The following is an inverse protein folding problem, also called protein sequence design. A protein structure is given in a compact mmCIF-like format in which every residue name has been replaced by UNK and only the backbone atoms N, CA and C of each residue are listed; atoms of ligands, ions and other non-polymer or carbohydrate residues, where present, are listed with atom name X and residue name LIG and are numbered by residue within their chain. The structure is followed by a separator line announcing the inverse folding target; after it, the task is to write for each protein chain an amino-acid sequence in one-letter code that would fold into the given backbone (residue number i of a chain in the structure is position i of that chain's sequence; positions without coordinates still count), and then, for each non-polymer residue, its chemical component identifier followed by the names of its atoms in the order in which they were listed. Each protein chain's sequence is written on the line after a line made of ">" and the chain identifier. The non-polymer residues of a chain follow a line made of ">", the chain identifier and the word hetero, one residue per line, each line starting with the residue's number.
data_IF_258188581758
#
_entry.id   IF_258188581758
#
_cell.length_a   1.000
_cell.length_b   1.000
_cell.length_c   1.000
_cell.angle_alpha   90.00
_cell.angle_beta   90.00
_cell.angle_gamma   90.00
#
_symmetry.space_group_name_H-M   'P 1'
#
loop_
_entity.id
_entity.type
_entity.pdbx_description
1 polymer ?
#
# COMPACT_ATOMS: atom_id res chain seq x y z
N UNK A 1 -19.99 -40.53 -8.70
CA UNK A 1 -19.77 -39.36 -8.37
C UNK A 1 -18.31 -39.15 -7.30
N UNK A 2 -17.56 -38.62 -6.80
CA UNK A 2 -16.62 -38.16 -5.79
C UNK A 2 -16.80 -36.95 -5.47
N UNK A 3 -16.80 -36.46 -4.12
CA UNK A 3 -16.76 -35.17 -3.54
C UNK A 3 -15.95 -35.38 -2.64
N UNK A 4 -14.66 -34.48 -3.09
CA UNK A 4 -13.50 -34.17 -1.99
C UNK A 4 -13.00 -32.85 -2.55
N UNK A 5 -12.58 -32.72 -1.02
CA UNK A 5 -11.91 -31.12 -0.67
C UNK A 5 -10.10 -31.54 -1.44
N UNK A 6 -9.78 -32.45 -1.72
CA UNK A 6 -8.35 -32.87 -2.00
C UNK A 6 -8.59 -33.68 -2.94
N UNK A 7 -7.32 -33.60 -4.49
CA UNK A 7 -7.12 -34.58 -5.31
C UNK A 7 -7.11 -35.84 -4.77
N UNK A 8 -7.94 -36.89 -5.36
CA UNK A 8 -7.82 -37.90 -4.22
C UNK A 8 -6.63 -38.70 -5.48
N UNK A 9 -6.00 -39.62 -4.59
CA UNK A 9 -5.21 -40.37 -5.40
C UNK A 9 -5.37 -41.97 -6.46
N UNK A 10 -6.59 -41.14 -7.62
CA UNK A 10 -7.37 -41.92 -7.79
C UNK A 10 -6.44 -42.34 -9.62
N UNK A 11 -5.21 -41.68 -9.87
CA UNK A 11 -4.21 -41.37 -10.85
C UNK A 11 -5.52 -40.30 -11.97
N UNK A 12 -5.47 -39.41 -11.59
CA UNK A 12 -6.28 -38.72 -11.91
C UNK A 12 -5.90 -38.21 -13.32
N UNK A 13 -4.68 -37.78 -13.26
CA UNK A 13 -3.76 -37.64 -15.12
C UNK A 13 -4.28 -38.67 -15.64
N UNK A 14 -4.43 -40.23 -15.31
CA UNK A 14 -4.67 -41.47 -16.79
C UNK A 14 -5.86 -41.06 -17.13
N UNK A 15 -6.76 -40.76 -16.24
CA UNK A 15 -8.52 -40.72 -15.94
C UNK A 15 -8.76 -39.07 -16.83
N UNK A 16 -8.11 -37.91 -16.54
CA UNK A 16 -7.71 -36.63 -17.93
C UNK A 16 -7.15 -37.30 -19.19
N UNK A 17 -6.31 -38.03 -19.53
CA UNK A 17 -5.99 -38.97 -20.62
C UNK A 17 -7.12 -39.33 -21.58
N UNK A 18 -7.85 -40.29 -20.70
CA UNK A 18 -9.11 -40.80 -21.17
C UNK A 18 -10.30 -40.52 -22.14
N UNK A 19 -10.16 -38.83 -21.35
CA UNK A 19 -11.26 -37.90 -21.43
C UNK A 19 -12.91 -38.59 -20.32
N UNK A 20 -12.21 -39.61 -19.66
CA UNK A 20 -13.46 -40.00 -18.42
C UNK A 20 -13.36 -39.36 -17.09
N UNK A 21 -13.57 -38.00 -17.45
CA UNK A 21 -13.29 -37.37 -16.32
C UNK A 21 -14.00 -36.11 -16.03
N UNK A 22 -15.03 -35.84 -15.24
CA UNK A 22 -15.60 -34.26 -15.44
C UNK A 22 -15.18 -33.80 -14.13
N UNK A 23 -14.24 -32.92 -13.90
CA UNK A 23 -13.90 -31.97 -12.83
C UNK A 23 -14.70 -30.40 -12.72
N UNK A 24 -15.27 -30.39 -11.85
CA UNK A 24 -16.14 -29.29 -11.60
C UNK A 24 -15.16 -28.70 -10.40
N UNK A 25 -14.91 -27.30 -10.64
CA UNK A 25 -13.51 -26.76 -10.00
C UNK A 25 -14.14 -25.78 -8.55
N UNK A 26 -13.78 -24.66 -8.36
CA UNK A 26 -14.39 -23.94 -7.07
C UNK A 26 -14.79 -23.06 -7.88
N UNK A 27 -14.35 -22.22 -8.83
CA UNK A 27 -14.60 -21.30 -9.68
C UNK A 27 -15.89 -21.47 -10.46
N UNK A 28 -16.13 -22.98 -10.65
CA UNK A 28 -17.77 -23.48 -11.53
C UNK A 28 -18.66 -23.88 -10.64
N UNK A 29 -18.20 -24.17 -9.30
CA UNK A 29 -19.38 -23.95 -7.98
C UNK A 29 -19.64 -22.41 -7.35
N UNK A 30 -18.79 -21.52 -7.94
CA UNK A 30 -18.74 -19.73 -7.63
C UNK A 30 -20.62 -19.90 -8.14
N UNK A 31 -21.16 -19.46 -6.83
CA UNK A 31 -22.51 -19.06 -7.38
C UNK A 31 -22.35 -17.41 -8.58
N UNK A 32 -22.80 -17.40 -9.58
CA UNK A 32 -23.11 -16.52 -10.60
C UNK A 32 -23.89 -15.11 -9.51
N UNK A 33 -24.08 -13.76 -10.63
CA UNK A 33 -24.69 -13.06 -10.02
C UNK A 33 -26.21 -13.36 -10.01
N UNK A 34 -26.46 -14.10 -10.98
CA UNK A 34 -27.93 -14.69 -11.12
C UNK A 34 -28.21 -16.07 -10.75
N UNK A 35 -27.77 -16.54 -10.01
CA UNK A 35 -27.98 -17.68 -9.40
C UNK A 35 -28.05 -17.05 -8.00
N UNK A 36 -26.93 -16.07 -7.38
CA UNK A 36 -27.09 -15.78 -6.20
C UNK A 36 -28.21 -14.80 -5.77
N UNK A 37 -29.04 -14.44 -7.09
CA UNK A 37 -29.99 -13.04 -6.92
C UNK A 37 -31.42 -14.57 -7.45
N UNK A 38 -31.26 -15.20 -7.57
CA UNK A 38 -32.49 -16.76 -7.54
C UNK A 38 -32.19 -17.12 -6.12
N UNK A 39 -31.54 -17.54 -5.94
CA UNK A 39 -31.09 -17.82 -4.22
C UNK A 39 -31.97 -17.54 -3.51
N UNK A 40 -31.35 -15.73 -3.41
CA UNK A 40 -31.89 -14.95 -2.26
C UNK A 40 -33.26 -14.97 -2.90
N UNK A 41 -34.05 -14.99 -4.19
CA UNK A 41 -35.53 -14.94 -3.93
C UNK A 41 -36.09 -16.13 -3.40
N UNK A 42 -35.50 -17.23 -3.35
CA UNK A 42 -36.00 -18.33 -2.82
C UNK A 42 -35.92 -18.44 -1.55
N UNK A 43 -34.95 -18.17 -0.87
CA UNK A 43 -34.89 -17.96 0.76
C UNK A 43 -35.73 -16.73 1.74
N UNK A 44 -35.29 -15.61 0.95
CA UNK A 44 -36.42 -14.56 1.45
C UNK A 44 -37.74 -14.62 1.23
N UNK A 45 -37.96 -13.77 2.69
CA UNK A 45 -39.69 -13.60 2.22
C UNK A 45 -39.92 -12.09 1.56
N UNK A 46 -38.45 -11.45 1.60
CA UNK A 46 -39.00 -9.97 0.77
C UNK A 46 -37.42 -9.89 -0.51
N UNK A 47 -37.80 -9.75 -1.26
CA UNK A 47 -36.96 -9.88 -2.31
C UNK A 47 -36.27 -8.58 -2.37
N UNK A 48 -34.26 -8.96 -2.13
CA UNK A 48 -33.33 -8.05 -2.85
C UNK A 48 -33.35 -7.51 -4.02
N UNK A 49 -33.03 -6.53 -3.54
CA UNK A 49 -32.67 -5.80 -5.14
C UNK A 49 -31.72 -6.54 -6.13
N UNK A 50 -31.43 -6.02 -7.02
CA UNK A 50 -30.70 -6.83 -7.99
C UNK A 50 -29.16 -6.66 -8.09
N UNK A 51 -28.95 -5.24 -8.43
CA UNK A 51 -27.58 -4.03 -7.86
C UNK A 51 -26.99 -5.23 -5.89
N UNK A 52 -28.08 -4.87 -5.03
CA UNK A 52 -27.68 -5.13 -3.86
C UNK A 52 -26.99 -6.82 -3.39
N UNK A 53 -27.85 -7.69 -4.70
CA UNK A 53 -27.79 -9.08 -4.61
C UNK A 53 -26.42 -9.07 -5.79
N UNK A 54 -26.03 -8.63 -6.43
CA UNK A 54 -24.58 -8.82 -6.96
C UNK A 54 -23.43 -8.68 -6.00
N UNK A 55 -23.40 -7.52 -5.50
CA UNK A 55 -22.56 -7.02 -4.35
C UNK A 55 -22.25 -7.78 -3.07
N UNK A 56 -23.46 -8.02 -2.68
CA UNK A 56 -23.07 -9.28 -1.64
C UNK A 56 -22.37 -10.64 -2.40
N UNK A 57 -22.91 -10.97 -3.86
CA UNK A 57 -22.35 -11.81 -4.47
C UNK A 57 -20.40 -11.89 -4.75
N UNK A 58 -20.29 -10.53 -5.13
CA UNK A 58 -18.49 -9.79 -5.33
C UNK A 58 -18.24 -9.88 -3.88
N UNK A 59 -18.86 -9.85 -2.86
CA UNK A 59 -18.18 -9.85 -1.70
C UNK A 59 -18.03 -10.92 -0.83
N UNK A 60 -18.60 -11.76 -1.17
CA UNK A 60 -18.19 -13.95 -0.93
C UNK A 60 -17.67 -14.28 -1.78
N UNK A 61 -17.28 -13.81 -2.86
CA UNK A 61 -16.96 -14.09 -4.50
C UNK A 61 -17.79 -15.35 -4.49
N UNK A 62 -18.94 -15.39 -4.48
CA UNK A 62 -19.63 -16.54 -4.63
C UNK A 62 -19.72 -17.92 -4.05
N UNK A 63 -19.40 -18.01 -2.86
CA UNK A 63 -19.35 -18.72 -1.80
C UNK A 63 -20.52 -19.21 -1.12
N UNK A 64 -20.93 -20.21 -1.75
CA UNK A 64 -23.27 -20.62 -1.58
C UNK A 64 -23.11 -20.62 0.37
N UNK A 65 -22.05 -21.00 0.79
CA UNK A 65 -22.44 -21.08 2.29
C UNK A 65 -22.55 -19.52 2.74
N UNK A 66 -21.61 -18.74 2.52
CA UNK A 66 -21.55 -17.89 2.79
C UNK A 66 -23.08 -16.46 2.59
N UNK A 67 -23.45 -17.17 1.45
CA UNK A 67 -24.92 -16.49 0.58
C UNK A 67 -25.95 -17.07 1.59
N UNK A 68 -26.06 -18.63 1.80
CA UNK A 68 -27.07 -19.37 3.19
C UNK A 68 -26.80 -18.62 4.22
N UNK A 69 -25.79 -18.45 5.02
CA UNK A 69 -25.82 -17.61 6.26
C UNK A 69 -26.28 -16.26 7.03
N UNK A 70 -25.83 -15.65 4.92
CA UNK A 70 -26.31 -14.37 5.01
C UNK A 70 -28.22 -14.43 4.64
N UNK A 71 -28.50 -15.42 3.84
CA UNK A 71 -29.52 -15.56 3.98
C UNK A 71 -30.64 -15.93 5.30
N UNK A 72 -29.95 -16.74 6.17
CA UNK A 72 -29.93 -17.06 7.24
C UNK A 72 -30.15 -16.32 8.57
N UNK A 73 -29.05 -15.02 8.68
CA UNK A 73 -29.22 -14.20 9.55
C UNK A 73 -30.03 -12.91 9.20
N UNK A 74 -30.74 -12.66 7.81
CA UNK A 74 -31.72 -11.82 7.67
C UNK A 74 -33.48 -12.13 7.60
N UNK A 75 -33.63 -13.32 7.70
CA UNK A 75 -34.44 -14.52 8.54
C UNK A 75 -34.75 -14.20 9.79
N UNK A 76 -33.42 -13.93 10.66
CA UNK A 76 -33.92 -13.94 12.25
C UNK A 76 -33.72 -12.34 12.79
N UNK A 77 -33.31 -11.40 12.36
CA UNK A 77 -33.43 -10.35 12.43
C UNK A 77 -34.74 -9.63 11.47
N UNK A 78 -35.46 -8.98 12.36
CA UNK A 78 -37.09 -8.84 12.04
C UNK A 78 -37.16 -7.43 11.76
N UNK A 79 -35.77 -6.66 10.77
CA UNK A 79 -35.53 -5.34 10.02
C UNK A 79 -34.92 -5.95 8.32
N UNK A 80 -35.55 -4.96 8.00
CA UNK A 80 -35.59 -4.31 6.42
C UNK A 80 -34.12 -4.90 5.84
N UNK A 81 -34.57 -6.23 5.03
CA UNK A 81 -33.47 -6.66 4.06
C UNK A 81 -32.57 -5.47 3.09
N UNK A 82 -33.11 -4.37 3.44
CA UNK A 82 -32.35 -3.09 3.08
C UNK A 82 -31.53 -2.64 3.69
N UNK A 83 -31.52 -2.86 5.61
CA UNK A 83 -30.50 -2.26 6.48
C UNK A 83 -29.29 -3.31 6.18
N UNK A 84 -29.97 -4.24 6.23
CA UNK A 84 -28.26 -5.88 5.66
C UNK A 84 -27.38 -5.45 5.10
N UNK A 85 -27.52 -5.33 3.83
CA UNK A 85 -26.45 -5.46 2.60
C UNK A 85 -25.14 -4.55 3.38
N UNK A 86 -25.33 -3.29 4.03
CA UNK A 86 -24.36 -2.19 4.11
C UNK A 86 -23.44 -2.57 5.56
N UNK A 87 -24.45 -3.52 6.15
CA UNK A 87 -23.59 -3.86 7.55
C UNK A 87 -23.20 -5.65 7.49
N UNK A 88 -22.37 -5.73 6.03
CA UNK A 88 -20.99 -6.80 6.46
C UNK A 88 -19.54 -6.40 7.34
N UNK A 89 -20.44 -5.55 7.57
CA UNK A 89 -18.82 -5.26 8.82
C UNK A 89 -19.89 -5.40 10.41
N UNK A 90 -20.91 -5.39 11.12
CA UNK A 90 -21.89 -5.24 12.36
C UNK A 90 -22.66 -6.40 12.54
N UNK A 91 -23.43 -7.04 11.58
CA UNK A 91 -24.52 -7.56 12.55
C UNK A 91 -24.56 -8.92 11.57
N UNK A 92 -24.39 -8.99 10.10
CA UNK A 92 -24.48 -10.51 9.21
C UNK A 92 -22.65 -11.10 9.64
N UNK A 93 -21.78 -10.44 10.30
CA UNK A 93 -20.29 -10.93 10.23
C UNK A 93 -20.06 -12.04 11.39
N UNK A 94 -21.07 -11.50 12.57
CA UNK A 94 -21.19 -12.77 13.67
C UNK A 94 -21.50 -14.37 13.62
N UNK A 95 -22.45 -14.57 12.83
CA UNK A 95 -22.52 -15.62 12.01
C UNK A 95 -21.68 -16.60 11.31
N UNK A 96 -21.34 -15.68 10.34
CA UNK A 96 -20.13 -16.10 9.32
C UNK A 96 -18.78 -16.39 10.11
N UNK A 97 -18.56 -15.35 11.36
CA UNK A 97 -17.47 -15.49 12.01
C UNK A 97 -17.33 -16.98 12.94
N UNK A 98 -18.38 -17.33 13.49
CA UNK A 98 -18.89 -18.32 14.47
C UNK A 98 -18.45 -20.01 13.59
N UNK A 99 -19.27 -19.47 11.94
CA UNK A 99 -19.08 -20.53 11.21
C UNK A 99 -17.63 -20.89 11.03
N UNK A 100 -17.43 -19.78 10.43
CA UNK A 100 -15.47 -19.87 10.17
C UNK A 100 -14.75 -20.40 11.51
N UNK A 101 -14.96 -19.89 12.59
CA UNK A 101 -13.92 -20.09 14.08
C UNK A 101 -14.24 -21.86 14.22
N UNK A 102 -15.52 -22.12 14.14
CA UNK A 102 -16.02 -23.91 14.23
C UNK A 102 -15.56 -24.44 13.51
N UNK A 103 -15.62 -24.56 12.41
CA UNK A 103 -15.45 -25.10 11.22
C UNK A 103 -13.62 -24.75 10.49
N UNK A 104 -13.17 -24.14 10.76
CA UNK A 104 -12.04 -23.87 10.19
C UNK A 104 -10.62 -23.59 11.10
N UNK A 105 -10.85 -22.80 12.41
CA UNK A 105 -9.76 -22.64 13.63
C UNK A 105 -9.89 -23.38 14.57
N UNK A 106 -10.76 -24.34 14.41
CA UNK A 106 -10.90 -25.64 15.79
C UNK A 106 -10.88 -26.65 15.47
N UNK A 107 -10.84 -27.23 13.95
CA UNK A 107 -10.37 -28.13 13.45
C UNK A 107 -8.85 -28.17 13.17
N UNK A 108 -7.83 -27.03 13.61
CA UNK A 108 -6.34 -26.94 13.48
C UNK A 108 -6.07 -26.98 15.19
N UNK A 109 -4.37 -27.20 14.57
CA UNK A 109 -3.87 -27.24 15.93
C UNK A 109 -3.16 -25.62 16.22
N UNK A 110 -3.01 -25.30 17.46
CA UNK A 110 -2.54 -24.24 17.51
C UNK A 110 -1.40 -23.05 17.34
N UNK A 111 -0.59 -24.22 16.98
CA UNK A 111 0.17 -23.67 15.84
C UNK A 111 0.07 -23.18 14.58
N UNK A 112 -0.92 -24.01 13.58
CA UNK A 112 -1.86 -23.52 12.39
C UNK A 112 -2.27 -22.50 12.61
N UNK A 113 -2.98 -22.39 13.82
CA UNK A 113 -3.88 -21.11 13.89
C UNK A 113 -3.49 -20.05 14.11
N UNK A 114 -1.85 -19.95 15.07
CA UNK A 114 -1.17 -18.74 15.47
C UNK A 114 -0.53 -18.60 13.94
N UNK A 115 -0.24 -18.95 12.88
CA UNK A 115 0.46 -18.80 11.33
C UNK A 115 -0.52 -18.32 11.07
N UNK A 116 -2.31 -18.94 10.55
CA UNK A 116 -2.91 -18.27 10.23
C UNK A 116 -3.48 -16.85 10.03
N UNK A 117 -3.43 -16.81 11.86
CA UNK A 117 -3.86 -14.87 11.82
C UNK A 117 -2.54 -13.99 11.75
N UNK A 118 -1.30 -14.60 12.02
CA UNK A 118 -0.34 -14.04 12.00
C UNK A 118 -0.19 -13.25 10.77
N UNK A 119 -0.41 -14.56 9.43
CA UNK A 119 0.02 -13.87 8.02
C UNK A 119 -1.01 -13.63 6.75
N UNK A 120 -2.43 -13.22 7.84
CA UNK A 120 -3.84 -12.56 7.29
C UNK A 120 -3.30 -11.34 7.39
N UNK A 121 -2.47 -11.10 8.19
CA UNK A 121 -1.77 -8.98 8.74
C UNK A 121 -0.90 -8.87 7.13
N UNK A 122 -0.11 -9.50 6.24
CA UNK A 122 0.40 -9.41 5.68
C UNK A 122 -0.75 -8.81 3.99
N UNK A 123 -0.19 -7.34 3.87
CA UNK A 123 -1.28 -6.86 2.46
C UNK A 123 -1.15 -7.56 1.81
N UNK A 124 0.17 -8.20 1.05
CA UNK A 124 0.66 -8.50 -0.31
C UNK A 124 0.82 -9.94 0.04
N UNK A 125 -0.21 -10.76 0.53
CA UNK A 125 -0.12 -12.51 0.16
C UNK A 125 0.04 -12.77 -1.03
N UNK A 126 0.40 -11.37 -2.18
CA UNK A 126 0.63 -12.08 -3.43
C UNK A 126 2.16 -12.03 -3.45
N UNK A 127 2.87 -11.56 -2.39
CA UNK A 127 4.43 -11.22 -2.55
C UNK A 127 5.03 -11.51 -1.34
N UNK A 128 4.83 -12.28 -0.39
CA UNK A 128 5.72 -12.93 0.73
C UNK A 128 6.21 -14.08 0.24
N UNK A 129 7.65 -13.84 -0.15
CA UNK A 129 8.35 -15.24 0.16
C UNK A 129 9.40 -14.36 1.78
N UNK A 130 9.45 -15.48 2.46
CA UNK A 130 10.10 -15.34 3.86
C UNK A 130 9.61 -14.60 4.80
N UNK A 131 8.95 -15.22 5.43
CA UNK A 131 9.07 -15.04 6.47
C UNK A 131 10.31 -15.20 7.79
N UNK A 132 10.56 -14.03 8.43
CA UNK A 132 12.10 -13.86 8.79
C UNK A 132 11.94 -15.15 9.94
N UNK A 133 11.91 -16.39 10.03
CA UNK A 133 12.09 -16.82 10.98
C UNK A 133 12.36 -18.68 10.42
N UNK A 134 13.88 -18.56 9.92
CA UNK A 134 14.70 -19.44 9.25
C UNK A 134 14.65 -20.89 9.93
N UNK A 135 14.04 -21.07 10.71
CA UNK A 135 13.83 -22.48 11.07
C UNK A 135 12.20 -23.02 10.77
N UNK A 136 11.63 -22.08 11.21
CA UNK A 136 10.40 -22.66 10.34
C UNK A 136 9.87 -22.34 9.13
N UNK A 137 10.51 -22.53 7.98
CA UNK A 137 10.42 -22.45 6.80
C UNK A 137 9.65 -23.74 5.86
N UNK A 138 10.72 -24.99 6.56
CA UNK A 138 10.04 -26.13 6.73
C UNK A 138 8.78 -26.73 7.25
N UNK A 139 8.20 -25.88 8.19
CA UNK A 139 6.86 -25.99 8.46
C UNK A 139 5.71 -25.59 8.26
N UNK A 140 6.27 -23.99 7.64
CA UNK A 140 5.69 -23.15 6.69
C UNK A 140 4.98 -23.51 5.27
N UNK A 141 5.79 -24.05 4.88
CA UNK A 141 5.33 -24.72 3.67
C UNK A 141 4.81 -25.98 4.03
N UNK A 142 5.30 -26.55 5.03
CA UNK A 142 4.28 -27.83 5.31
C UNK A 142 2.94 -27.58 5.67
N UNK A 143 2.40 -26.29 6.53
CA UNK A 143 1.08 -25.99 7.09
C UNK A 143 0.72 -25.61 5.95
N UNK A 144 0.89 -24.77 5.16
CA UNK A 144 0.79 -24.24 3.55
C UNK A 144 0.10 -25.63 3.20
N UNK A 145 0.52 -26.19 2.62
CA UNK A 145 0.07 -27.46 1.66
C UNK A 145 -0.49 -28.34 2.60
N UNK A 146 -0.34 -28.50 3.80
CA UNK A 146 -1.27 -29.57 4.35
C UNK A 146 -2.54 -28.41 4.65
N UNK A 147 -2.64 -27.27 4.83
CA UNK A 147 -4.09 -26.20 4.68
C UNK A 147 -4.66 -26.01 3.27
N UNK A 148 -3.97 -26.07 1.99
CA UNK A 148 -4.49 -26.19 0.82
C UNK A 148 -4.87 -27.67 0.71
N UNK A 149 -4.13 -28.45 1.25
CA UNK A 149 -5.14 -30.01 1.22
C UNK A 149 -6.43 -30.29 2.27
N UNK A 150 -6.60 -29.09 2.57
CA UNK A 150 -7.80 -29.33 3.75
C UNK A 150 -9.21 -28.11 2.97
N UNK A 151 -8.73 -27.93 1.66
CA UNK A 151 -9.57 -27.46 0.97
C UNK A 151 -10.49 -25.72 1.66
N UNK A 152 -9.25 -25.17 2.54
CA UNK A 152 -9.17 -23.70 3.40
C UNK A 152 -8.65 -22.91 2.04
N UNK A 153 -9.41 -21.89 1.99
CA UNK A 153 -9.92 -20.89 1.22
C UNK A 153 -8.28 -20.28 0.23
N UNK A 154 -7.81 -21.28 -0.25
CA UNK A 154 -6.35 -21.24 -0.76
C UNK A 154 -6.40 -20.55 -2.71
N UNK A 155 -6.55 -19.85 -3.51
CA UNK A 155 -6.04 -19.40 -4.75
C UNK A 155 -4.74 -19.31 -4.81
N UNK A 156 -3.89 -20.63 -5.78
CA UNK A 156 -2.11 -20.38 -6.06
C UNK A 156 -1.95 -19.49 -7.05
N UNK A 157 -1.89 -18.59 -6.98
CA UNK A 157 -2.11 -17.56 -8.08
C UNK A 157 -0.39 -17.81 -9.39
N UNK A 158 0.29 -18.72 -8.80
CA UNK A 158 1.46 -19.40 -9.87
C UNK A 158 1.51 -20.92 -10.16
N UNK A 159 1.66 -21.16 -11.50
CA UNK A 159 2.45 -22.81 -11.82
C UNK A 159 2.97 -23.49 -10.79
N UNK A 160 4.20 -22.41 -9.96
CA UNK A 160 5.09 -22.83 -9.08
C UNK A 160 4.36 -23.55 -7.51
N UNK A 161 3.23 -22.72 -7.41
CA UNK A 161 2.89 -23.01 -6.01
C UNK A 161 3.40 -22.47 -4.86
N UNK A 162 4.00 -21.20 -5.39
CA UNK A 162 5.06 -20.94 -4.28
C UNK A 162 4.22 -19.71 -3.43
N UNK A 163 2.94 -19.21 -4.61
CA UNK A 163 2.21 -18.09 -3.97
C UNK A 163 0.72 -18.73 -3.36
N UNK A 164 0.51 -17.66 -2.43
CA UNK A 164 -0.83 -18.21 -1.84
C UNK A 164 -1.20 -16.68 -1.08
N UNK A 165 -2.67 -17.04 -1.90
CA UNK A 165 -3.71 -15.93 -1.77
C UNK A 165 -5.12 -16.47 -0.54
N UNK A 166 -5.34 -15.98 0.14
CA UNK A 166 -6.59 -16.10 1.15
C UNK A 166 -7.79 -15.57 0.22
N UNK A 167 -8.58 -16.09 0.02
CA UNK A 167 -10.00 -15.74 -0.36
C UNK A 167 -10.19 -14.72 0.74
N UNK A 168 -10.69 -13.44 -0.19
CA UNK A 168 -11.04 -11.97 0.44
C UNK A 168 -11.36 -12.18 1.52
N UNK A 169 -12.59 -12.63 1.78
CA UNK A 169 -13.59 -13.19 2.70
C UNK A 169 -13.02 -13.55 4.88
N UNK A 170 -12.16 -14.56 3.96
CA UNK A 170 -11.74 -15.41 4.70
C UNK A 170 -10.09 -14.90 5.51
N UNK A 171 -9.59 -14.14 5.09
CA UNK A 171 -8.46 -13.15 4.76
C UNK A 171 -8.84 -11.91 6.04
N UNK A 172 -10.21 -11.27 5.38
CA UNK A 172 -10.58 -10.51 6.15
C UNK A 172 -11.03 -10.76 7.92
N UNK A 173 -11.95 -11.95 7.55
CA UNK A 173 -12.42 -12.64 9.12
C UNK A 173 -11.00 -12.86 9.63
N UNK A 174 -9.71 -13.56 9.29
CA UNK A 174 -8.51 -13.87 9.98
C UNK A 174 -7.73 -12.39 10.86
N UNK A 175 -7.86 -11.03 10.10
CA UNK A 175 -7.21 -9.41 10.45
C UNK A 175 -8.12 -9.33 11.43
N UNK A 176 -9.52 -9.42 11.08
CA UNK A 176 -10.22 -8.78 12.69
C UNK A 176 -10.36 -9.72 13.60
N UNK A 177 -10.02 -11.46 13.50
CA UNK A 177 -9.51 -12.07 14.49
C UNK A 177 -8.16 -12.24 15.25
N UNK A 178 -7.25 -11.49 14.43
CA UNK A 178 -5.80 -11.10 14.76
C UNK A 178 -6.13 -10.21 15.68
N UNK A 179 -6.71 -8.32 15.39
CA UNK A 179 -6.69 -7.83 15.84
C UNK A 179 -7.21 -7.67 17.37
N UNK A 180 -7.89 -8.89 17.58
CA UNK A 180 -8.36 -8.85 19.01
C UNK A 180 -7.76 -10.60 19.95
N UNK A 181 -7.54 -11.63 19.18
CA UNK A 181 -6.86 -12.52 20.35
C UNK A 181 -5.48 -11.59 20.17
N UNK A 182 -4.94 -11.49 19.28
CA UNK A 182 -3.50 -11.06 19.15
C UNK A 182 -3.40 -9.15 19.35
N UNK A 183 -4.00 -8.62 20.15
CA UNK A 183 -4.17 -7.18 19.61
C UNK A 183 -2.73 -6.77 20.56
N UNK A 184 -2.01 -7.54 21.76
CA UNK A 184 -0.90 -6.97 22.66
C UNK A 184 0.15 -7.60 21.75
N UNK A 185 -0.01 -8.65 21.09
CA UNK A 185 1.32 -8.78 19.95
C UNK A 185 1.20 -7.86 18.60
N UNK A 186 0.03 -7.20 18.70
CA UNK A 186 0.00 -7.22 16.92
C UNK A 186 1.43 -5.94 16.29
N UNK A 187 1.71 -4.66 17.76
CA UNK A 187 2.55 -3.77 17.45
C UNK A 187 3.99 -5.00 17.11
N UNK A 188 4.61 -5.61 17.64
CA UNK A 188 5.80 -6.55 17.77
C UNK A 188 5.60 -7.36 16.03
N UNK A 189 4.16 -7.68 15.60
CA UNK A 189 4.44 -9.13 14.57
C UNK A 189 3.86 -8.10 13.08
N UNK A 190 4.28 -6.53 13.48
CA UNK A 190 4.08 -5.53 12.20
C UNK A 190 5.52 -5.08 12.11
N UNK A 191 6.09 -4.72 13.42
CA UNK A 191 7.40 -4.74 13.35
C UNK A 191 8.52 -5.51 12.64
N UNK A 192 8.07 -6.83 13.01
CA UNK A 192 8.80 -8.19 12.38
C UNK A 192 8.17 -8.30 10.71
N UNK A 193 7.17 -8.14 9.86
CA UNK A 193 6.78 -7.74 9.58
C UNK A 193 7.73 -7.07 8.57
N UNK A 194 8.00 -5.36 8.92
CA UNK A 194 8.30 -4.18 8.20
C UNK A 194 9.90 -4.53 7.99
N UNK A 195 10.66 -4.74 9.18
CA UNK A 195 12.08 -5.78 8.87
C UNK A 195 11.93 -6.59 7.76
N UNK A 196 11.58 -7.65 7.68
CA UNK A 196 11.27 -8.94 6.82
C UNK A 196 11.04 -7.99 5.28
N UNK A 197 9.85 -6.90 5.00
CA UNK A 197 9.93 -6.42 3.65
C UNK A 197 11.14 -5.38 3.69
N UNK A 198 11.79 -4.89 4.75
CA UNK A 198 13.15 -3.88 4.23
C UNK A 198 14.00 -4.90 3.63
N UNK A 199 14.33 -5.91 4.72
CA UNK A 199 15.10 -7.28 4.23
C UNK A 199 15.12 -7.56 2.80
N UNK A 200 14.30 -7.40 2.08
CA UNK A 200 13.89 -8.02 0.71
C UNK A 200 14.22 -6.94 -0.35
N UNK A 201 13.91 -5.21 0.22
CA UNK A 201 14.09 -4.43 -0.74
C UNK A 201 12.61 -4.13 -0.82
N UNK A 202 11.27 -4.28 0.00
CA UNK A 202 10.01 -3.39 -0.37
C UNK A 202 10.05 -2.56 1.08
N UNK A 203 10.44 -1.29 0.53
CA UNK A 203 10.03 -0.10 1.38
C UNK A 203 8.66 0.08 1.75
N UNK A 204 7.54 0.21 0.65
CA UNK A 204 6.72 0.53 0.68
C UNK A 204 5.79 -0.41 1.68
N UNK A 205 5.92 -1.85 1.49
CA UNK A 205 5.21 -2.71 2.33
C UNK A 205 5.81 -2.40 3.41
N UNK A 206 7.44 -1.96 4.01
CA UNK A 206 7.97 -1.85 5.37
C UNK A 206 7.00 -0.88 6.21
N UNK A 207 6.99 0.42 5.00
CA UNK A 207 6.20 1.62 5.82
C UNK A 207 4.79 1.08 6.29
N UNK A 208 4.52 0.62 5.64
CA UNK A 208 2.38 0.19 5.94
C UNK A 208 2.67 -0.49 7.30
N UNK A 209 3.80 -1.20 7.55
CA UNK A 209 3.94 -2.12 8.72
C UNK A 209 4.45 -1.56 9.84
N UNK A 210 5.16 -0.57 9.65
CA UNK A 210 6.15 0.49 10.42
C UNK A 210 4.31 1.02 10.84
N UNK A 211 3.77 1.76 10.02
CA UNK A 211 2.47 3.15 10.51
C UNK A 211 1.45 2.10 11.15
N UNK A 212 1.53 0.99 10.68
CA UNK A 212 0.36 0.12 11.70
C UNK A 212 1.11 -0.29 13.77
N UNK A 213 2.12 -0.99 13.56
CA UNK A 213 2.76 -0.78 14.79
C UNK A 213 3.00 0.62 15.75
N UNK A 214 3.03 1.74 15.37
CA UNK A 214 2.88 3.14 16.24
C UNK A 214 4.66 3.21 15.71
N UNK A 215 5.30 2.61 15.36
CA UNK A 215 6.86 2.47 15.62
C UNK A 215 7.32 3.70 14.87
N UNK A 216 7.64 5.17 15.21
CA UNK A 216 7.88 6.37 14.76
C UNK A 216 9.50 6.15 14.32
N UNK A 217 9.91 5.01 14.94
CA UNK A 217 11.78 5.15 14.92
C UNK A 217 12.19 4.55 13.63
N UNK A 218 11.20 3.10 13.45
CA UNK A 218 11.57 2.67 12.60
C UNK A 218 10.84 3.52 11.08
N UNK A 219 9.67 3.97 11.26
CA UNK A 219 9.33 4.66 10.17
C UNK A 219 10.51 5.87 9.44
N UNK A 220 11.09 6.53 10.52
CA UNK A 220 12.03 7.97 10.85
C UNK A 220 13.14 7.08 9.73
N UNK A 221 13.63 6.33 10.42
CA UNK A 221 14.60 4.73 9.31
C UNK A 221 14.17 4.73 8.00
N UNK A 222 12.99 4.23 7.66
CA UNK A 222 13.01 3.78 6.38
C UNK A 222 12.89 4.88 5.88
N UNK A 223 12.46 5.82 5.82
CA UNK A 223 12.09 7.39 5.18
C UNK A 223 13.48 7.99 4.87
N UNK A 224 14.10 7.77 5.75
CA UNK A 224 15.93 8.54 5.45
C UNK A 224 16.67 7.68 4.36
N UNK A 225 16.27 6.37 4.16
CA UNK A 225 16.84 5.69 3.22
C UNK A 225 16.21 5.17 1.89
N UNK A 226 14.70 5.76 1.85
CA UNK A 226 13.80 5.47 0.62
C UNK A 226 12.74 6.20 0.27
N UNK A 227 12.80 7.63 0.79
CA UNK A 227 11.38 8.34 0.57
C UNK A 227 11.78 8.65 -1.11
N UNK A 228 12.70 8.98 -0.94
CA UNK A 228 13.09 9.60 -2.56
C UNK A 228 12.79 8.89 -3.52
N UNK A 229 13.00 7.77 -3.06
CA UNK A 229 12.52 6.01 -3.99
C UNK A 229 11.14 6.35 -4.23
N UNK A 230 10.62 6.17 -2.91
CA UNK A 230 8.91 6.42 -3.07
C UNK A 230 8.48 7.87 -3.72
N UNK A 231 9.27 9.16 -3.99
CA UNK A 231 8.36 10.06 -4.40
C UNK A 231 8.80 10.21 -5.65
N UNK A 232 9.82 9.40 -5.77
CA UNK A 232 9.93 9.21 -7.91
C UNK A 232 9.44 8.27 -8.01
N UNK A 233 8.99 7.53 -7.31
CA UNK A 233 7.89 6.19 -8.00
C UNK A 233 6.52 6.75 -8.28
N UNK A 234 6.54 8.15 -7.64
CA UNK A 234 4.61 8.42 -7.30
C UNK A 234 4.19 7.97 -5.84
N UNK A 235 4.63 7.24 -5.24
CA UNK A 235 3.83 6.50 -3.88
C UNK A 235 3.30 8.31 -3.26
N UNK A 236 2.88 8.82 -3.40
CA UNK A 236 2.74 10.28 -2.76
C UNK A 236 2.05 10.42 -1.67
N UNK A 237 1.00 9.36 -2.14
CA UNK A 237 -0.17 9.56 -0.84
C UNK A 237 0.19 8.81 0.60
N UNK A 238 1.40 7.36 0.39
CA UNK A 238 2.04 6.98 1.20
C UNK A 238 2.85 7.59 1.92
N UNK A 239 4.02 8.66 1.34
CA UNK A 239 4.55 9.63 1.87
C UNK A 239 3.70 10.55 2.68
N UNK A 240 3.07 11.08 1.94
CA UNK A 240 2.37 12.26 2.82
C UNK A 240 1.54 11.41 4.66
N UNK A 241 1.22 10.08 4.47
CA UNK A 241 0.73 9.74 5.84
C UNK A 241 1.85 9.21 6.46
N UNK A 242 2.94 9.12 6.00
CA UNK A 242 4.37 8.46 6.85
C UNK A 242 4.94 9.70 7.45
N UNK A 243 4.89 10.62 6.92
CA UNK A 243 5.16 12.29 7.51
C UNK A 243 4.53 12.57 7.88
N UNK A 244 2.74 12.62 8.16
CA UNK A 244 1.93 13.18 9.19
C UNK A 244 2.18 12.35 10.65
N UNK A 245 2.37 10.75 10.15
CA UNK A 245 2.27 10.31 11.40
C UNK A 245 3.60 10.37 12.17
N UNK A 246 4.79 10.70 11.80
CA UNK A 246 5.95 11.35 12.15
C UNK A 246 5.78 12.61 13.66
N UNK A 247 6.17 12.16 14.77
CA UNK A 247 6.21 13.70 15.80
C UNK A 247 7.40 14.88 15.14
N UNK A 248 6.68 16.08 15.35
CA UNK A 248 7.79 17.11 14.86
C UNK A 248 9.00 17.21 15.18
N UNK A 249 8.98 17.05 16.63
CA UNK A 249 10.47 16.78 17.19
C UNK A 249 11.39 15.84 16.63
N UNK A 250 10.76 14.46 15.98
CA UNK A 250 11.32 13.94 15.10
C UNK A 250 11.70 14.50 13.53
N UNK A 251 11.50 15.43 13.05
CA UNK A 251 11.44 15.75 12.09
C UNK A 251 12.55 16.99 12.03
N UNK A 252 12.34 17.88 13.13
CA UNK A 252 13.41 18.68 13.65
C UNK A 252 14.71 18.00 13.66
N UNK A 253 15.15 16.94 14.24
CA UNK A 253 15.96 15.92 14.45
C UNK A 253 16.44 15.65 13.33
N UNK A 254 15.77 15.78 11.97
CA UNK A 254 16.06 15.46 10.68
C UNK A 254 15.59 16.07 9.73
N UNK A 255 16.69 17.36 9.55
CA UNK A 255 15.64 18.62 8.74
C UNK A 255 15.70 17.73 7.11
N UNK A 256 16.34 16.57 6.15
CA UNK A 256 16.20 16.54 5.33
C UNK A 256 14.57 16.06 5.07
N UNK A 257 13.87 15.37 6.16
CA UNK A 257 12.85 15.13 6.22
C UNK A 257 11.32 16.00 6.15
N UNK A 258 12.24 17.27 6.97
CA UNK A 258 10.95 18.46 6.36
C UNK A 258 11.64 19.20 5.08
N UNK A 259 12.75 19.36 4.06
CA UNK A 259 12.42 19.32 2.96
C UNK A 259 11.81 19.27 2.18
N UNK A 260 12.18 16.91 2.34
CA UNK A 260 11.07 16.36 2.04
C UNK A 260 9.55 16.35 2.07
N UNK A 261 8.95 16.75 3.09
CA UNK A 261 7.72 16.96 3.43
C UNK A 261 7.65 18.44 2.13
N UNK A 262 8.33 19.35 1.76
CA UNK A 262 7.91 20.35 1.28
C UNK A 262 8.46 20.45 0.01
N UNK A 263 8.65 19.39 -0.48
CA UNK A 263 8.84 18.76 -1.92
C UNK A 263 7.71 18.70 -2.04
N UNK A 264 7.05 17.70 -1.19
CA UNK A 264 5.78 16.59 -1.48
C UNK A 264 4.60 18.05 -1.31
N UNK A 265 4.64 19.07 -0.55
CA UNK A 265 3.74 19.88 -0.91
C UNK A 265 3.90 21.14 -2.02
N UNK A 266 5.30 20.90 -2.52
CA UNK A 266 5.12 21.90 -4.01
C UNK A 266 4.59 20.95 -4.93
N UNK A 267 4.98 19.65 -4.81
CA UNK A 267 4.37 18.91 -5.77
C UNK A 267 2.85 18.68 -6.09
N UNK A 268 2.18 19.08 -5.10
CA UNK A 268 0.55 19.04 -4.89
C UNK A 268 0.29 20.38 -5.19
N UNK A 269 1.13 21.89 -5.29
CA UNK A 269 0.76 23.14 -5.59
C UNK A 269 0.71 24.00 -4.10
N UNK A 270 1.05 23.29 -3.52
CA UNK A 270 0.47 24.03 -1.86
C UNK A 270 1.98 24.79 -2.10
N UNK A 271 1.83 25.81 -2.33
CA UNK A 271 3.36 27.04 -2.47
C UNK A 271 3.25 27.05 -0.99
N UNK A 272 2.20 27.75 -0.15
CA UNK A 272 1.88 28.78 1.11
C UNK A 272 2.66 27.61 1.57
N UNK A 273 1.71 26.31 1.75
CA UNK A 273 2.58 25.74 3.04
C UNK A 273 3.94 25.64 3.16
N UNK A 274 4.85 25.46 2.02
CA UNK A 274 5.73 25.11 1.38
C UNK A 274 7.01 26.21 2.61
N UNK A 275 5.92 27.73 2.19
CA UNK A 275 7.16 28.39 2.95
C UNK A 275 7.05 28.45 4.09
N UNK A 276 5.67 28.37 4.99
CA UNK A 276 5.16 27.96 6.16
C UNK A 276 6.04 27.27 6.89
N UNK A 277 6.04 25.87 6.53
CA UNK A 277 7.09 24.51 6.88
C UNK A 277 8.53 24.96 6.79
N UNK A 278 9.03 25.14 5.94
CA UNK A 278 10.43 26.08 5.80
C UNK A 278 10.79 27.40 6.91
N UNK A 279 9.85 28.18 7.37
CA UNK A 279 10.36 29.36 8.12
C UNK A 279 10.53 28.72 9.46
N UNK A 280 9.15 27.65 9.51
CA UNK A 280 9.20 27.33 11.13
C UNK A 280 10.45 26.58 11.31
N UNK A 281 11.00 25.83 10.39
CA UNK A 281 12.20 24.60 10.39
C UNK A 281 13.01 25.71 10.61
N UNK A 282 13.32 26.63 9.81
CA UNK A 282 14.67 27.86 10.45
C UNK A 282 14.62 28.17 11.46
N UNK A 283 13.34 28.44 12.04
CA UNK A 283 13.49 28.89 13.07
C UNK A 283 13.64 27.98 14.54
N UNK A 284 13.24 26.81 14.54
CA UNK A 284 13.31 25.77 15.46
C UNK A 284 14.88 25.20 15.12
N UNK A 285 15.49 24.67 14.07
CA UNK A 285 15.84 24.15 13.95
C UNK A 285 17.95 25.17 14.33
N UNK A 286 18.22 24.65 14.84
CA UNK A 286 19.42 25.75 15.62
C UNK A 286 20.76 25.16 14.22
N UNK A 287 21.20 26.53 13.82
CA UNK A 287 22.67 25.72 13.21
C UNK A 287 21.72 25.51 11.38
N UNK A 288 20.58 25.35 11.57
CA UNK A 288 20.31 25.59 9.81
C UNK A 288 20.86 26.45 8.85
N UNK A 289 20.68 27.46 9.43
CA UNK A 289 20.46 29.29 8.84
C UNK A 289 22.46 29.11 7.99
N UNK A 290 23.35 28.67 8.38
CA UNK A 290 24.49 28.10 8.06
C UNK A 290 24.93 27.24 7.68
N UNK A 291 24.24 26.32 7.36
CA UNK A 291 24.72 25.16 6.58
C UNK A 291 24.11 24.78 5.30
N UNK A 292 24.61 23.77 4.50
CA UNK A 292 23.97 23.62 3.61
C UNK A 292 22.44 23.01 3.31
N UNK A 293 21.74 22.87 4.22
CA UNK A 293 20.13 22.99 4.62
C UNK A 293 19.66 23.96 4.05
N UNK A 294 20.11 24.79 4.78
CA UNK A 294 19.25 26.18 4.09
C UNK A 294 19.65 26.49 2.76
N UNK A 295 20.64 26.29 1.80
CA UNK A 295 21.12 26.41 0.51
C UNK A 295 19.50 25.47 -0.10
N UNK A 296 19.51 24.58 0.59
CA UNK A 296 18.12 23.38 -0.20
C UNK A 296 17.10 23.96 0.02
N UNK A 297 17.16 24.99 1.39
CA UNK A 297 15.80 25.37 1.43
C UNK A 297 15.43 26.32 0.31
N UNK A 298 16.66 27.43 -0.31
CA UNK A 298 16.42 28.60 -1.07
C UNK A 298 16.24 27.81 -2.34
N UNK A 299 17.01 26.57 -2.54
CA UNK A 299 16.43 26.46 -3.98
C UNK A 299 14.87 25.77 -4.18
N UNK A 300 14.47 25.07 -2.98
CA UNK A 300 13.07 24.97 -3.41
C UNK A 300 12.29 26.20 -2.86
N UNK A 301 12.71 27.10 -2.63
CA UNK A 301 11.92 28.52 -2.56
C UNK A 301 12.02 28.98 -3.45
N UNK A 302 13.09 28.91 -4.52
CA UNK A 302 13.09 29.75 -5.65
C UNK A 302 12.27 28.80 -6.89
N UNK A 303 12.43 27.76 -6.40
CA UNK A 303 11.33 26.68 -7.60
C UNK A 303 9.45 27.40 -7.36
N UNK A 304 9.43 27.38 -5.67
CA UNK A 304 8.00 28.04 -5.36
C UNK A 304 7.63 29.40 -6.34
N UNK A 305 8.93 30.21 -5.80
CA UNK A 305 8.84 31.68 -6.49
C UNK A 305 8.30 31.53 -7.78
N UNK A 306 9.31 30.63 -8.99
CA UNK A 306 8.82 31.18 -10.18
C UNK A 306 7.56 30.49 -10.51
N UNK A 307 7.00 29.70 -9.61
CA UNK A 307 5.53 28.89 -9.71
C UNK A 307 4.92 29.80 -9.59
N UNK A 308 4.87 30.83 -8.42
CA UNK A 308 3.92 31.62 -8.08
C UNK A 308 4.17 33.34 -8.88
N UNK A 309 5.32 33.12 -9.91
CA UNK A 309 5.35 33.89 -10.70
C UNK A 309 6.00 35.34 -10.60
N UNK A 310 7.15 35.20 -9.74
CA UNK A 310 7.90 36.44 -9.38
C UNK A 310 9.47 35.88 -9.52
N UNK A 311 9.53 36.07 -10.96
CA UNK A 311 11.12 36.04 -11.53
C UNK A 311 12.39 36.35 -10.88
N UNK A 312 12.08 37.56 -10.11
CA UNK A 312 13.40 38.37 -9.29
C UNK A 312 13.76 37.79 -8.20
N UNK A 313 12.75 37.37 -7.61
CA UNK A 313 13.09 36.75 -6.25
C UNK A 313 13.39 34.59 -6.48
N UNK A 314 12.83 34.56 -7.39
CA UNK A 314 13.22 33.09 -7.67
C UNK A 314 14.72 32.97 -8.30
N UNK A 315 15.57 34.50 -8.72
CA UNK A 315 16.59 34.57 -9.64
C UNK A 315 17.51 34.45 -8.43
N UNK A 316 17.16 35.54 -6.86
CA UNK A 316 17.93 36.14 -5.65
C UNK A 316 18.18 34.53 -5.05
N UNK A 317 17.28 33.75 -5.27
CA UNK A 317 16.93 32.28 -4.23
C UNK A 317 18.37 31.25 -5.01
N UNK A 318 18.17 30.82 -5.96
CA UNK A 318 18.44 30.08 -6.61
C UNK A 318 19.74 30.45 -7.13
N UNK A 319 20.69 31.73 -6.96
CA UNK A 319 21.77 32.17 -7.06
C UNK A 319 22.56 31.97 -5.74
N UNK A 320 21.64 32.69 -4.91
CA UNK A 320 22.12 32.06 -3.18
C UNK A 320 22.32 30.60 -2.96
N UNK A 321 21.52 29.87 -3.28
CA UNK A 321 21.82 28.15 -3.10
C UNK A 321 22.70 27.56 -3.96
N UNK A 322 22.89 28.16 -5.54
CA UNK A 322 24.29 27.69 -6.07
C UNK A 322 25.70 27.96 -5.23
N UNK A 323 25.67 28.95 -4.40
CA UNK A 323 27.24 29.49 -4.14
C UNK A 323 27.12 28.45 -2.61
N UNK A 324 26.19 28.23 -2.01
CA UNK A 324 26.34 27.50 -0.61
C UNK A 324 26.01 25.81 -0.98
N UNK A 325 25.74 25.63 -2.29
CA UNK A 325 25.14 24.21 -2.27
C UNK A 325 26.83 23.60 -2.80
N UNK A 326 27.40 22.37 -1.63
CA UNK A 326 28.49 21.35 -2.35
C UNK A 326 27.97 20.57 -3.57
N UNK A 327 28.92 20.42 -4.40
CA UNK A 327 29.02 19.64 -5.68
C UNK A 327 28.33 18.48 -5.55
N UNK A 328 28.42 17.81 -4.54
CA UNK A 328 27.79 16.67 -4.39
C UNK A 328 26.00 16.32 -4.23
N UNK A 329 25.54 17.97 -4.15
CA UNK A 329 24.27 17.46 -3.83
C UNK A 329 23.63 18.07 -5.47
N UNK A 330 23.43 16.76 -6.56
CA UNK A 330 22.62 17.46 -7.51
C UNK A 330 21.66 17.69 -7.87
N UNK A 331 20.44 16.87 -6.77
CA UNK A 331 19.25 17.44 -6.92
C UNK A 331 19.11 18.60 -6.84
N UNK A 332 19.33 19.59 -5.87
CA UNK A 332 19.11 20.79 -5.27
C UNK A 332 19.91 21.93 -6.36
N UNK A 333 21.12 21.46 -6.50
CA UNK A 333 21.90 22.32 -7.72
C UNK A 333 21.14 22.20 -9.14
N UNK A 334 20.32 20.97 -9.63
CA UNK A 334 19.32 20.95 -10.90
C UNK A 334 17.88 21.95 -10.59
N UNK A 335 17.75 22.14 -10.02
CA UNK A 335 16.85 22.46 -9.62
C UNK A 335 16.94 23.83 -9.17
N UNK A 336 17.86 24.55 -8.35
CA UNK A 336 18.35 25.73 -8.67
C UNK A 336 18.52 26.23 -10.54
N UNK A 337 19.55 25.68 -11.09
CA UNK A 337 20.04 25.68 -12.38
C UNK A 337 18.75 25.75 -13.19
N UNK A 338 17.79 25.19 -13.07
CA UNK A 338 17.03 25.29 -13.91
C UNK A 338 15.91 26.53 -13.70
N UNK A 339 15.25 26.49 -12.81
CA UNK A 339 15.10 27.74 -12.00
C UNK A 339 15.29 29.11 -12.70
N UNK A 340 16.86 29.21 -12.74
CA UNK A 340 17.86 29.94 -13.17
C UNK A 340 17.82 30.31 -15.31
N UNK A 341 17.58 29.11 -15.62
CA UNK A 341 17.29 29.10 -16.86
C UNK A 341 15.93 29.82 -16.97
N UNK A 342 14.37 29.33 -16.35
CA UNK A 342 12.98 29.81 -16.43
C UNK A 342 13.04 31.02 -16.13
N UNK A 343 13.45 31.78 -15.36
CA UNK A 343 13.72 33.56 -15.12
C UNK A 343 14.68 34.07 -16.19
N UNK A 344 15.61 33.09 -16.99
CA UNK A 344 15.61 33.56 -18.08
C UNK A 344 15.25 34.12 -19.54
N UNK A 345 13.66 32.85 -19.87
CA UNK A 345 13.15 32.28 -20.45
C UNK A 345 11.85 33.28 -20.29
N UNK A 346 11.75 33.76 -18.92
CA UNK A 346 10.94 35.38 -18.61
C UNK A 346 10.80 36.12 -19.06
N UNK A 347 12.62 36.54 -19.53
CA UNK A 347 13.24 37.19 -19.13
C UNK A 347 13.73 37.72 -20.87
N UNK A 348 13.01 36.94 -21.72
CA UNK A 348 12.94 36.77 -23.02
C UNK A 348 14.65 36.27 -23.69
N UNK A 349 15.45 36.32 -22.48
CA UNK A 349 16.49 35.52 -23.09
C UNK A 349 16.91 34.21 -23.14
N UNK A 350 15.99 33.59 -24.47
CA UNK A 350 16.16 32.84 -24.84
C UNK A 350 17.32 31.61 -25.24
N UNK A 351 18.31 32.15 -25.87
CA UNK A 351 19.49 31.42 -26.17
C UNK A 351 20.07 31.37 -24.65
N UNK A 352 20.64 32.33 -24.16
CA UNK A 352 20.91 31.91 -22.84
C UNK A 352 20.29 30.70 -21.47
N UNK A 353 18.84 30.83 -21.54
CA UNK A 353 18.07 29.99 -20.84
C UNK A 353 18.22 28.54 -21.92
N UNK A 354 18.35 28.66 -22.94
CA UNK A 354 18.34 27.14 -23.69
C UNK A 354 19.99 26.57 -23.64
N UNK A 355 20.66 27.49 -23.55
CA UNK A 355 21.88 26.70 -22.90
C UNK A 355 22.31 26.40 -21.47
N UNK A 356 21.64 27.33 -20.79
CA UNK A 356 21.90 26.74 -19.10
C UNK A 356 21.13 25.48 -18.91
N UNK A 357 20.12 25.37 -19.34
CA UNK A 357 18.76 23.72 -19.35
C UNK A 357 19.78 22.84 -20.25
N UNK A 358 19.96 22.94 -21.34
CA UNK A 358 20.78 21.85 -21.99
C UNK A 358 21.81 21.26 -20.94
N UNK A 359 22.90 22.23 -20.53
CA UNK A 359 23.70 21.71 -19.22
C UNK A 359 23.23 20.95 -18.20
N UNK A 360 22.04 21.97 -17.41
CA UNK A 360 21.68 21.01 -16.57
C UNK A 360 21.42 19.27 -17.03
N UNK A 361 20.69 19.56 -17.93
CA UNK A 361 20.02 17.76 -18.47
C UNK A 361 21.79 16.68 -18.76
N UNK A 362 22.32 17.68 -19.32
CA UNK A 362 23.58 16.93 -19.37
C UNK A 362 24.40 16.77 -18.22
N UNK A 363 24.53 17.44 -16.83
CA UNK A 363 25.09 17.14 -15.93
C UNK A 363 23.41 16.19 -14.96
N UNK A 364 22.46 15.55 -15.54
CA UNK A 364 21.41 14.76 -14.56
C UNK A 364 21.10 13.50 -15.24
N UNK A 365 21.89 12.30 -14.32
CA UNK A 365 21.20 11.17 -14.69
C UNK A 365 20.25 10.53 -15.00
N UNK A 366 20.14 9.05 -16.05
CA UNK A 366 18.87 9.17 -16.40
C UNK A 366 17.95 8.92 -15.29
N UNK A 367 17.93 8.79 -13.76
CA UNK A 367 16.72 8.62 -12.95
C UNK A 367 16.15 9.71 -12.50
N UNK A 368 17.32 10.95 -12.71
CA UNK A 368 17.39 12.62 -12.25
C UNK A 368 16.24 13.34 -13.99
N UNK A 369 16.69 12.59 -14.36
CA UNK A 369 15.21 13.13 -16.10
C UNK A 369 13.86 13.11 -15.77
N UNK A 370 13.79 11.90 -14.56
CA UNK A 370 12.58 11.62 -13.90
C UNK A 370 11.94 12.99 -12.99
N UNK A 371 12.96 13.41 -12.70
CA UNK A 371 12.31 14.72 -11.78
C UNK A 371 12.40 16.16 -12.43
N UNK A 372 13.11 15.86 -13.82
CA UNK A 372 13.07 17.04 -14.54
C UNK A 372 11.25 17.12 -15.23
N UNK A 373 11.26 15.69 -15.57
CA UNK A 373 9.93 15.78 -16.20
C UNK A 373 8.61 15.90 -15.31
N UNK A 374 8.91 15.65 -13.95
CA UNK A 374 7.87 16.30 -13.14
C UNK A 374 7.67 17.88 -13.22
N UNK A 375 8.79 17.90 -13.35
CA UNK A 375 9.32 19.79 -14.02
C UNK A 375 8.63 20.22 -14.89
N UNK A 376 8.47 19.29 -15.89
CA UNK A 376 7.99 19.48 -17.60
C UNK A 376 6.77 20.54 -17.33
N UNK A 377 7.06 21.54 -17.98
CA UNK A 377 6.02 22.56 -18.60
C UNK A 377 4.28 22.33 -18.65
N UNK A 378 4.09 23.30 -17.62
CA UNK A 378 2.53 23.86 -18.13
C UNK A 378 2.92 25.13 -19.39
N UNK A 379 2.28 24.62 -20.84
CA UNK A 379 2.67 25.41 -21.92
C UNK A 379 1.64 26.12 -21.54
N UNK A 380 0.98 26.70 -20.74
CA UNK A 380 0.19 27.86 -21.12
C UNK A 380 -0.22 29.22 -20.14
N UNK A 381 0.58 29.82 -20.47
CA UNK A 381 1.12 31.16 -20.25
C UNK A 381 2.69 32.07 -21.48
#
# INVERSE_FOLDING_TARGET
>A
MVLSRNLPQLGIANLRVRDQLLEIGSQQLAFTHQEAKQFFDCRLSSPIEAAESSRICDDVSGWATALQLIALSARQNTHSAHKSARRLAGINASHLSDYLVDEVLDNVDLATRHFLLKSAILRSNERCPHHPCDRRRKRANGVSKRLSVRGCFYSGMDDTGEWFCYHPLFGNFLRQRCQWELAAELPEIHRAAAESWMAQGFPSEAIHHALAAGDALMLRDILLNHAWSLFNHSELSLLEESLKALPWDSLLENPQLVLLQAWLMQSQHRYGEVNTLLARAEHEIKDIREGTMHAEFNALRAQVAINDGNPDEAERLAKLALEELPPGWFYSRIVATSVLGEVLHCKGELTRSLALMQQTETDGTPARRLALRLMEFNPAK
#
